data_IF_995942992028
#
_entry.id   IF_995942992028
#
_cell.length_a   1.000
_cell.length_b   1.000
_cell.length_c   1.000
_cell.angle_alpha   90.00
_cell.angle_beta   90.00
_cell.angle_gamma   90.00
#
_symmetry.space_group_name_H-M   'P 1'
#
loop_
_entity.id
_entity.type
_entity.pdbx_description
1 polymer ?
#
# COMPACT_ATOMS: atom_id res chain seq x y z
N UNK A 1 19.05 9.05 -4.68
CA UNK A 1 18.03 9.57 -5.37
C UNK A 1 18.98 11.23 -5.36
N UNK A 2 18.95 12.21 -5.89
CA UNK A 2 19.26 13.32 -5.76
C UNK A 2 17.82 14.29 -5.30
N UNK A 3 18.07 15.34 -4.25
CA UNK A 3 17.07 15.90 -3.26
C UNK A 3 15.99 16.61 -4.54
N UNK A 4 16.30 17.58 -5.57
CA UNK A 4 15.75 17.83 -6.76
C UNK A 4 14.52 16.47 -7.63
N UNK A 5 15.23 15.91 -7.25
CA UNK A 5 14.29 14.54 -8.12
C UNK A 5 12.61 14.35 -7.66
N UNK A 6 12.63 15.02 -6.61
CA UNK A 6 11.20 15.02 -5.34
C UNK A 6 10.39 16.30 -5.88
N UNK A 7 9.29 15.59 -5.91
CA UNK A 7 8.23 16.86 -6.39
C UNK A 7 7.09 16.46 -5.37
N UNK A 8 7.14 16.66 -4.19
CA UNK A 8 5.54 16.94 -3.78
C UNK A 8 4.52 17.74 -3.31
N UNK A 9 3.62 17.54 -3.30
CA UNK A 9 2.43 18.71 -3.36
C UNK A 9 1.80 18.87 -4.95
N UNK A 10 2.06 18.06 -5.44
CA UNK A 10 2.86 17.83 -7.37
C UNK A 10 1.33 16.60 -7.92
N UNK A 11 0.17 16.78 -8.01
CA UNK A 11 -0.74 15.65 -8.34
C UNK A 11 -0.79 15.36 -9.89
N UNK A 12 -0.49 14.33 -10.37
CA UNK A 12 -1.06 13.80 -11.83
C UNK A 12 -2.49 13.97 -11.89
N UNK A 13 -2.50 14.88 -12.87
CA UNK A 13 -4.32 14.97 -13.68
C UNK A 13 -4.24 13.60 -15.05
N UNK A 14 -3.13 13.66 -15.31
CA UNK A 14 -3.80 12.76 -16.61
C UNK A 14 -1.89 11.98 -17.39
N UNK A 15 -2.21 11.03 -17.44
CA UNK A 15 -1.02 10.42 -18.43
C UNK A 15 -1.29 9.70 -19.84
N UNK A 16 -0.49 10.32 -20.96
CA UNK A 16 -0.62 9.99 -22.30
C UNK A 16 0.81 9.30 -22.53
N UNK A 17 0.97 8.20 -22.85
CA UNK A 17 2.08 7.03 -23.16
C UNK A 17 3.46 7.37 -21.97
N UNK A 18 4.20 8.52 -22.65
CA UNK A 18 5.44 8.77 -21.72
C UNK A 18 5.39 10.11 -22.00
N UNK A 19 4.10 11.00 -21.72
CA UNK A 19 3.50 12.19 -21.17
C UNK A 19 2.99 12.17 -19.97
N UNK A 20 3.48 12.68 -19.14
CA UNK A 20 2.60 13.06 -17.55
C UNK A 20 2.17 14.69 -17.80
N UNK A 21 0.70 14.53 -17.45
CA UNK A 21 -0.05 16.30 -17.19
C UNK A 21 -0.04 16.52 -15.91
N UNK A 22 0.12 17.38 -15.37
CA UNK A 22 -0.37 17.78 -13.82
C UNK A 22 -1.21 18.78 -13.54
N UNK A 23 -1.97 18.46 -12.52
CA UNK A 23 -2.94 19.49 -12.17
C UNK A 23 -2.86 21.20 -12.11
N UNK A 24 -1.55 21.54 -12.16
CA UNK A 24 -0.95 22.64 -12.32
C UNK A 24 -1.14 23.12 -14.00
N UNK A 25 -1.26 22.30 -15.27
CA UNK A 25 -1.08 22.24 -16.41
C UNK A 25 0.11 22.26 -17.13
N UNK A 26 1.38 21.92 -16.14
CA UNK A 26 2.63 21.75 -16.60
C UNK A 26 2.59 20.23 -17.19
N UNK A 27 3.52 20.32 -18.69
CA UNK A 27 3.10 18.33 -18.81
C UNK A 27 5.02 18.28 -18.87
N UNK A 28 5.01 17.23 -18.52
CA UNK A 28 6.24 16.42 -18.30
C UNK A 28 6.25 15.33 -19.28
N UNK A 29 7.72 15.37 -20.07
CA UNK A 29 7.93 13.57 -21.07
C UNK A 29 9.11 13.08 -20.90
N UNK A 30 9.00 12.15 -20.43
CA UNK A 30 10.11 11.05 -20.03
C UNK A 30 10.73 9.66 -21.10
N UNK A 31 11.34 9.62 -21.05
CA UNK A 31 11.63 7.87 -21.69
C UNK A 31 10.58 6.73 -21.53
N UNK A 32 10.47 7.10 -19.87
CA UNK A 32 10.12 6.12 -19.58
C UNK A 32 8.71 6.59 -18.04
N UNK A 33 7.37 5.94 -18.29
CA UNK A 33 6.47 6.64 -16.65
C UNK A 33 6.14 5.09 -15.71
N UNK A 34 6.63 5.71 -14.49
CA UNK A 34 6.31 4.42 -13.74
C UNK A 34 4.81 4.47 -12.99
N UNK A 35 4.21 4.22 -12.61
CA UNK A 35 2.72 4.44 -12.05
C UNK A 35 3.16 3.90 -10.22
N UNK A 36 3.22 4.69 -9.39
CA UNK A 36 3.17 3.67 -8.35
C UNK A 36 2.38 4.37 -7.41
N UNK A 37 0.87 4.77 -7.60
CA UNK A 37 -0.16 5.07 -7.01
C UNK A 37 -0.77 4.02 -6.21
N UNK A 38 -1.98 4.00 -5.50
CA UNK A 38 -2.90 3.06 -5.13
C UNK A 38 -3.81 2.81 -6.59
N UNK A 39 -4.63 1.48 -6.44
CA UNK A 39 -4.41 0.60 -7.44
C UNK A 39 -6.06 1.43 -8.15
N UNK A 40 -7.15 2.17 -7.41
CA UNK A 40 -8.15 2.69 -8.21
C UNK A 40 -7.47 4.24 -9.29
N UNK A 41 -6.46 5.08 -8.49
CA UNK A 41 -5.53 6.02 -8.96
C UNK A 41 -4.79 5.66 -10.01
N UNK A 42 -3.77 4.13 -10.21
CA UNK A 42 -3.67 3.83 -11.19
C UNK A 42 -4.30 3.36 -12.39
N UNK A 43 -5.37 3.08 -11.72
CA UNK A 43 -6.19 2.33 -13.29
C UNK A 43 -7.29 3.79 -13.98
N UNK A 44 -7.39 4.79 -13.07
CA UNK A 44 -7.65 6.16 -13.37
C UNK A 44 -6.95 6.65 -14.40
N UNK A 45 -5.18 6.61 -14.09
CA UNK A 45 -4.10 6.89 -15.23
C UNK A 45 -3.70 6.36 -16.15
N UNK A 46 -4.31 4.89 -15.85
CA UNK A 46 -3.37 4.34 -17.13
C UNK A 46 -4.86 3.47 -18.01
N UNK A 47 -5.99 3.62 -17.46
CA UNK A 47 -7.07 2.68 -18.22
C UNK A 47 -7.28 1.40 -18.15
N UNK A 48 -6.24 0.77 -16.91
CA UNK A 48 -6.06 -0.72 -16.64
C UNK A 48 -7.43 -1.25 -16.11
N UNK A 49 -7.83 -2.30 -17.11
CA UNK A 49 -8.95 -3.30 -17.16
C UNK A 49 -8.37 -4.33 -16.50
N UNK A 50 -9.57 -5.05 -15.83
CA UNK A 50 -10.81 -4.96 -14.86
C UNK A 50 -10.06 -4.05 -13.99
N UNK A 51 -10.32 -3.13 -13.30
CA UNK A 51 -9.93 -2.67 -12.11
C UNK A 51 -10.49 -3.59 -10.80
N UNK A 52 -9.22 -3.83 -9.89
CA UNK A 52 -9.72 -4.43 -8.80
C UNK A 52 -10.13 -3.77 -7.87
N UNK A 53 -10.91 -4.18 -7.24
CA UNK A 53 -11.40 -3.99 -5.72
C UNK A 53 -10.68 -4.05 -5.02
N UNK A 54 -10.75 -2.83 -4.26
CA UNK A 54 -10.51 -2.31 -2.64
C UNK A 54 -10.51 -2.54 -0.95
N UNK A 55 -10.01 -2.52 -0.02
CA UNK A 55 -10.84 -2.89 1.20
C UNK A 55 -10.49 -1.79 2.15
N UNK A 56 -11.04 -0.58 2.53
CA UNK A 56 -10.55 0.44 3.67
C UNK A 56 -10.79 -0.10 5.12
N UNK A 57 -9.83 0.45 5.85
CA UNK A 57 -9.20 0.26 7.48
C UNK A 57 -9.24 1.58 8.03
N UNK A 58 -10.00 1.42 8.69
CA UNK A 58 -9.34 2.80 10.11
C UNK A 58 -8.60 1.91 11.12
N UNK A 59 -8.11 2.74 11.45
CA UNK A 59 -6.94 2.79 12.16
C UNK A 59 -6.94 3.89 13.92
N UNK A 60 -7.26 3.68 14.82
CA UNK A 60 -7.26 4.14 15.82
C UNK A 60 -6.51 4.14 16.40
N UNK A 61 -5.45 5.23 17.22
CA UNK A 61 -4.52 5.63 18.23
C UNK A 61 -4.98 5.95 19.63
N UNK A 62 -4.90 5.30 20.45
CA UNK A 62 -5.28 5.77 22.07
C UNK A 62 -3.66 6.22 22.67
N UNK A 63 -3.45 6.82 23.42
CA UNK A 63 -2.63 6.67 24.76
C UNK A 63 -3.54 6.28 25.79
N UNK A 64 -2.81 5.49 26.41
CA UNK A 64 -3.56 4.85 27.36
C UNK A 64 -2.13 5.22 28.52
N UNK A 65 -2.65 5.18 29.83
CA UNK A 65 -1.95 5.06 31.24
C UNK A 65 -0.91 3.75 31.09
N UNK A 66 -1.31 3.00 31.08
CA UNK A 66 -0.94 1.30 31.43
C UNK A 66 -1.37 1.27 29.86
N UNK A 67 -0.58 -0.27 29.35
CA UNK A 67 -1.00 -0.96 28.30
C UNK A 67 -1.95 -1.98 28.85
N UNK A 68 -2.51 -2.76 27.99
CA UNK A 68 -4.16 -3.88 28.64
C UNK A 68 -2.95 -5.17 28.71
N UNK A 69 -1.81 -5.16 28.39
CA UNK A 69 -0.93 -6.27 28.88
C UNK A 69 0.90 -6.03 28.33
N UNK A 70 1.38 -6.62 28.88
CA UNK A 70 2.78 -6.42 28.80
C UNK A 70 3.61 -6.78 27.27
N UNK A 71 3.08 -7.64 27.35
CA UNK A 71 4.16 -9.05 26.02
C UNK A 71 3.73 -8.22 25.00
N UNK A 72 4.82 -7.78 24.13
CA UNK A 72 4.62 -7.29 22.68
C UNK A 72 4.09 -8.25 21.50
N UNK A 73 2.83 -8.45 21.87
CA UNK A 73 2.01 -9.74 21.05
C UNK A 73 0.73 -8.46 20.12
N UNK A 74 -0.01 -9.36 19.05
CA UNK A 74 -1.15 -8.44 18.39
C UNK A 74 -2.22 -9.53 18.56
N UNK A 75 -2.98 -8.61 19.11
CA UNK A 75 -4.43 -9.38 19.34
C UNK A 75 -5.00 -9.20 18.53
N UNK A 76 -5.64 -10.71 18.07
CA UNK A 76 -6.53 -10.64 16.86
C UNK A 76 -8.44 -11.12 17.32
N UNK A 77 -9.08 -10.27 16.68
CA UNK A 77 -10.59 -10.65 17.23
C UNK A 77 -10.71 -12.63 16.37
N UNK A 78 -10.90 -12.99 16.94
CA UNK A 78 -11.13 -15.09 16.86
C UNK A 78 -12.45 -14.59 16.98
N UNK A 79 -13.62 -13.82 17.79
CA UNK A 79 -14.71 -14.03 18.18
C UNK A 79 -16.08 -13.81 17.10
N UNK A 80 -15.66 -13.51 15.83
CA UNK A 80 -16.16 -12.93 14.31
C UNK A 80 -17.24 -12.25 14.61
N UNK A 81 -17.31 -11.03 15.74
CA UNK A 81 -17.86 -10.23 16.00
C UNK A 81 -17.60 -8.79 16.13
N UNK A 82 -18.34 -7.91 16.50
CA UNK A 82 -17.77 -6.51 16.66
C UNK A 82 -17.00 -6.15 14.96
N UNK A 83 -16.14 -5.08 15.00
CA UNK A 83 -15.62 -4.15 13.86
C UNK A 83 -13.75 -4.53 14.38
N UNK A 84 -13.46 -4.13 15.25
CA UNK A 84 -11.95 -4.61 15.85
C UNK A 84 -11.85 -5.51 14.70
N UNK A 85 -11.04 -5.38 14.38
CA UNK A 85 -9.95 -7.02 13.66
C UNK A 85 -8.83 -7.35 14.61
N UNK A 86 -7.86 -6.32 14.56
CA UNK A 86 -6.70 -6.61 15.54
C UNK A 86 -6.52 -5.37 16.49
N UNK A 87 -5.49 -5.63 17.38
CA UNK A 87 -4.92 -4.33 18.41
C UNK A 87 -3.84 -5.03 18.79
N UNK A 88 -2.57 -3.82 18.23
CA UNK A 88 -1.75 -4.31 19.05
C UNK A 88 -0.86 -2.75 20.02
N UNK A 89 0.36 -2.87 20.91
CA UNK A 89 0.67 -2.01 21.83
C UNK A 89 2.08 -1.59 21.10
N UNK A 90 2.49 -0.72 20.07
CA UNK A 90 3.70 -0.05 19.46
C UNK A 90 4.22 -0.15 20.03
N UNK A 91 4.35 0.46 21.69
CA UNK A 91 5.18 1.20 22.48
C UNK A 91 5.75 -0.30 23.46
N UNK A 92 5.14 -1.32 23.43
CA UNK A 92 5.57 -2.21 24.25
C UNK A 92 6.83 -3.19 23.61
N UNK A 93 6.86 -2.76 22.12
CA UNK A 93 7.83 -3.32 21.15
C UNK A 93 9.29 -2.69 20.86
N UNK A 94 8.79 -1.14 20.52
CA UNK A 94 9.61 -0.01 21.02
C UNK A 94 9.23 1.12 22.18
N UNK A 95 10.28 1.37 22.88
CA UNK A 95 9.73 2.01 23.92
C UNK A 95 9.58 3.58 23.64
N UNK A 96 10.40 4.20 22.80
CA UNK A 96 10.55 5.25 22.51
C UNK A 96 9.10 5.82 21.33
N UNK A 97 8.12 4.97 20.76
CA UNK A 97 6.87 5.28 19.90
C UNK A 97 5.94 5.93 21.57
N UNK A 98 6.09 5.73 22.57
CA UNK A 98 5.52 6.78 23.81
C UNK A 98 6.39 7.61 24.42
N UNK A 99 5.98 8.46 24.92
CA UNK A 99 6.28 8.91 26.29
C UNK A 99 6.45 8.17 27.85
N UNK A 100 7.20 8.36 28.64
CA UNK A 100 7.40 7.80 29.67
C UNK A 100 5.99 7.76 30.95
N UNK A 101 5.22 6.48 31.01
CA UNK A 101 4.57 6.61 31.72
C UNK A 101 3.01 6.21 30.98
N UNK A 102 3.44 6.29 30.06
CA UNK A 102 1.95 6.14 28.49
C UNK A 102 1.91 4.90 27.37
N UNK A 103 0.96 4.17 27.28
CA UNK A 103 0.98 2.88 26.31
C UNK A 103 0.25 3.64 24.68
N UNK A 104 1.15 3.90 23.78
CA UNK A 104 0.34 3.86 22.32
C UNK A 104 -0.21 2.50 22.25
N UNK A 105 -1.66 2.66 22.15
CA UNK A 105 -2.34 1.58 21.94
C UNK A 105 -3.14 1.94 20.28
N UNK A 106 -2.62 0.77 19.36
CA UNK A 106 -3.01 0.44 17.66
C UNK A 106 -4.16 -0.48 17.01
N UNK A 107 -5.11 0.48 17.18
CA UNK A 107 -6.36 -0.58 16.57
C UNK A 107 -6.75 -0.70 15.27
N UNK A 108 -6.91 -1.62 14.91
CA UNK A 108 -7.18 -1.97 13.28
C UNK A 108 -8.29 -2.40 13.42
N UNK A 109 -9.62 -1.84 12.50
CA UNK A 109 -10.89 -1.73 12.25
C UNK A 109 -11.47 -1.87 11.14
N UNK A 110 -12.31 -3.02 10.36
CA UNK A 110 -12.21 -3.53 9.18
C UNK A 110 -13.98 -3.02 9.11
N UNK A 111 -14.38 -2.75 7.74
CA UNK A 111 -15.76 -2.20 7.65
C UNK A 111 -15.99 -1.14 8.17
N UNK A 112 -17.28 -0.61 7.95
CA UNK A 112 -17.87 0.79 8.41
C UNK A 112 -17.06 1.76 7.53
N UNK A 113 -17.01 1.83 6.19
CA UNK A 113 -16.27 2.51 5.43
C UNK A 113 -17.20 4.12 5.21
N UNK A 114 -18.42 4.08 5.85
CA UNK A 114 -19.50 5.15 5.79
C UNK A 114 -19.49 5.58 6.74
N UNK A 115 -19.22 5.20 7.45
CA UNK A 115 -19.31 5.84 9.14
C UNK A 115 -18.34 6.94 9.14
N UNK A 116 -19.12 8.24 10.16
CA UNK A 116 -18.20 8.91 10.42
C UNK A 116 -17.44 8.90 11.52
N UNK A 117 -16.09 9.64 11.63
CA UNK A 117 -15.19 9.36 12.65
C UNK A 117 -15.32 9.30 14.68
N UNK A 118 -16.70 9.78 14.63
CA UNK A 118 -17.16 10.19 15.70
C UNK A 118 -18.16 8.80 16.03
N UNK A 119 -18.67 8.26 15.18
CA UNK A 119 -19.14 6.96 15.27
C UNK A 119 -18.22 5.87 15.58
N UNK A 120 -17.53 6.16 14.39
CA UNK A 120 -16.36 5.12 14.60
C UNK A 120 -15.72 4.93 16.09
N UNK A 121 -15.28 6.10 16.31
CA UNK A 121 -14.66 6.27 17.79
C UNK A 121 -15.55 5.45 18.87
N UNK A 122 -16.82 5.77 18.93
CA UNK A 122 -18.10 5.21 19.83
C UNK A 122 -18.23 3.90 19.77
N UNK A 123 -18.44 3.19 18.52
CA UNK A 123 -18.49 1.87 18.47
C UNK A 123 -17.02 1.06 18.54
N UNK A 124 -15.79 1.97 18.54
CA UNK A 124 -14.28 1.04 18.98
C UNK A 124 -14.29 0.74 20.22
N UNK A 125 -14.56 1.87 20.85
CA UNK A 125 -14.73 2.41 22.72
C UNK A 125 -15.45 1.27 22.97
N UNK A 126 -16.55 1.27 22.77
CA UNK A 126 -17.72 -0.11 23.40
C UNK A 126 -16.71 -1.41 23.13
N UNK A 127 -16.63 -1.40 21.62
CA UNK A 127 -15.52 -3.15 21.84
C UNK A 127 -14.46 -3.40 22.96
N UNK A 128 -13.31 -2.29 23.05
CA UNK A 128 -12.70 -2.47 23.87
C UNK A 128 -13.15 -2.52 24.81
N UNK A 129 -13.74 -1.89 25.89
CA UNK A 129 -14.77 -2.33 26.83
C UNK A 129 -15.12 -3.49 27.18
N UNK A 130 -15.54 -3.85 25.94
CA UNK A 130 -15.70 -5.41 25.98
C UNK A 130 -14.35 -6.50 26.28
N UNK A 131 -13.77 -5.82 25.51
CA UNK A 131 -12.34 -6.94 25.93
C UNK A 131 -11.23 -6.52 27.31
N UNK A 132 -10.96 -5.34 27.45
CA UNK A 132 -10.37 -4.78 28.60
C UNK A 132 -11.04 -4.53 29.82
N UNK A 133 -12.23 -3.85 29.91
CA UNK A 133 -13.23 -3.48 31.28
C UNK A 133 -13.24 -1.57 31.05
N UNK A 134 -13.22 -0.99 32.72
CA UNK A 134 -13.37 -0.16 32.19
C UNK A 134 -11.89 0.91 32.20
N UNK A 135 -10.92 0.33 31.98
CA UNK A 135 -9.18 1.18 32.17
C UNK A 135 -9.56 1.82 30.54
N UNK A 136 -10.48 1.41 29.55
CA UNK A 136 -10.52 1.75 28.11
C UNK A 136 -11.09 3.44 28.64
N UNK A 137 -11.73 3.31 29.56
CA UNK A 137 -12.75 4.88 29.59
C UNK A 137 -11.04 6.12 29.57
N UNK A 138 -10.17 5.64 30.47
CA UNK A 138 -9.06 6.60 30.41
C UNK A 138 -8.13 6.94 29.23
N UNK A 139 -8.55 6.01 28.10
CA UNK A 139 -7.76 5.95 27.09
C UNK A 139 -7.87 7.21 26.39
N UNK A 140 -6.99 8.10 26.02
CA UNK A 140 -7.13 9.26 24.94
C UNK A 140 -6.83 8.99 23.78
N UNK A 141 -8.22 9.16 22.90
CA UNK A 141 -7.89 9.21 21.34
C UNK A 141 -6.79 10.09 21.28
N UNK A 142 -6.06 9.95 20.16
CA UNK A 142 -4.41 10.61 19.37
C UNK A 142 -5.32 10.83 18.13
N UNK A 143 -5.46 10.25 17.28
CA UNK A 143 -5.92 10.25 15.89
C UNK A 143 -6.75 9.21 15.75
N UNK A 144 -7.26 9.29 14.60
CA UNK A 144 -8.60 8.59 13.94
C UNK A 144 -7.76 8.60 11.93
N UNK A 145 -7.57 7.03 11.65
CA UNK A 145 -6.42 7.48 10.13
C UNK A 145 -8.16 6.68 9.76
N UNK A 146 -8.48 6.68 8.18
CA UNK A 146 -9.73 6.61 7.62
C UNK A 146 -8.52 6.46 6.10
N UNK A 147 -8.38 4.97 5.92
CA UNK A 147 -7.73 4.53 4.46
C UNK A 147 -8.57 3.66 3.84
N UNK A 148 -8.86 4.98 2.46
CA UNK A 148 -9.90 3.92 1.95
C UNK A 148 -9.65 3.06 0.89
N UNK A 149 -8.37 2.89 0.42
CA UNK A 149 -7.97 1.82 -0.34
C UNK A 149 -6.56 1.25 0.52
N UNK A 150 -6.66 0.59 1.66
CA UNK A 150 -5.65 -0.40 2.19
C UNK A 150 -4.78 -1.19 1.83
N UNK A 151 -5.71 -1.99 1.17
CA UNK A 151 -5.20 -3.21 0.84
C UNK A 151 -6.20 -3.86 -1.02
N UNK A 152 -5.80 -3.88 -1.98
CA UNK A 152 -6.34 -4.63 -3.20
C UNK A 152 -7.70 -5.91 -2.39
N UNK A 153 -8.41 -6.31 -2.99
CA UNK A 153 -9.35 -7.28 -2.78
C UNK A 153 -9.64 -8.31 -4.20
N UNK A 154 -8.03 -9.12 -3.16
CA UNK A 154 -8.12 -10.46 -4.45
C UNK A 154 -8.98 -11.78 -3.76
N UNK A 155 -9.29 -12.51 -4.76
CA UNK A 155 -9.34 -13.64 -4.35
C UNK A 155 -8.43 -14.83 -4.78
N UNK A 156 -7.70 -14.96 -4.80
CA UNK A 156 -6.38 -15.72 -4.79
C UNK A 156 -5.00 -15.04 -4.44
N UNK A 157 -4.39 -16.42 -3.86
CA UNK A 157 -3.34 -15.62 -3.24
C UNK A 157 -1.63 -15.87 -4.28
N UNK A 158 -1.95 -16.46 -5.06
CA UNK A 158 -1.32 -16.61 -6.32
C UNK A 158 -1.77 -15.25 -7.40
N UNK A 159 -1.00 -14.25 -7.54
CA UNK A 159 -1.35 -12.83 -7.99
C UNK A 159 -0.32 -11.93 -8.70
N UNK A 160 -0.11 -12.11 -9.53
CA UNK A 160 0.84 -11.33 -10.01
C UNK A 160 0.24 -10.94 -11.70
N UNK A 161 0.74 -9.48 -11.96
CA UNK A 161 0.87 -8.87 -13.11
C UNK A 161 1.90 -8.16 -13.68
N UNK A 162 1.57 -8.18 -15.09
CA UNK A 162 3.25 -7.70 -15.58
C UNK A 162 3.17 -6.37 -15.56
N UNK A 163 4.91 -5.80 -14.88
CA UNK A 163 4.58 -4.37 -14.47
C UNK A 163 4.30 -3.59 -16.04
N UNK A 164 5.17 -4.05 -17.21
CA UNK A 164 5.15 -3.09 -18.33
C UNK A 164 2.96 -2.98 -18.88
N UNK A 165 2.95 -2.33 -19.39
CA UNK A 165 1.31 -2.27 -19.38
C UNK A 165 1.25 -1.93 -21.05
N UNK A 166 2.38 -1.21 -21.75
CA UNK A 166 2.69 -0.91 -22.90
C UNK A 166 3.71 0.12 -23.12
N UNK A 167 4.36 0.13 -24.43
CA UNK A 167 5.56 0.35 -24.44
C UNK A 167 5.92 2.14 -23.65
N UNK A 168 7.06 2.22 -22.73
CA UNK A 168 7.27 3.40 -21.76
C UNK A 168 6.12 3.45 -20.95
N UNK A 169 5.16 2.95 -20.52
CA UNK A 169 4.49 3.24 -19.55
C UNK A 169 3.88 1.66 -18.37
N UNK A 170 4.72 1.77 -17.51
CA UNK A 170 4.50 0.76 -16.09
C UNK A 170 4.08 1.20 -15.15
N UNK A 171 3.24 -0.07 -14.76
CA UNK A 171 2.70 0.11 -13.23
C UNK A 171 3.20 -0.41 -12.36
N UNK A 172 3.15 -0.41 -10.57
CA UNK A 172 3.90 -1.11 -9.65
C UNK A 172 3.04 -0.64 -8.34
N UNK A 173 2.77 -1.65 -7.14
CA UNK A 173 2.35 -1.31 -6.14
C UNK A 173 1.95 -3.03 -5.54
N UNK A 174 1.32 -2.47 -4.36
CA UNK A 174 0.86 -4.13 -3.84
C UNK A 174 -0.07 -4.49 -4.53
N UNK A 175 -0.86 -3.67 -5.86
CA UNK A 175 -1.86 -4.45 -6.25
C UNK A 175 -1.61 -5.49 -7.75
N UNK A 176 0.01 -5.38 -7.77
CA UNK A 176 0.64 -5.95 -9.39
C UNK A 176 1.02 -6.94 -8.36
N UNK A 177 1.07 -7.45 -7.37
CA UNK A 177 1.78 -9.15 -6.42
C UNK A 177 1.12 -9.33 -5.26
N UNK A 178 2.10 -9.73 -4.47
CA UNK A 178 1.42 -9.75 -3.15
C UNK A 178 1.12 -9.09 -2.27
N UNK A 179 -0.52 -8.57 -1.98
CA UNK A 179 -0.60 -7.26 -1.21
C UNK A 179 -0.06 -7.32 0.45
N UNK A 180 1.37 -6.37 0.27
CA UNK A 180 2.14 -6.18 1.15
C UNK A 180 3.34 -5.09 1.22
N UNK A 181 3.68 -4.87 1.83
CA UNK A 181 4.80 -3.69 1.86
C UNK A 181 6.19 -4.42 0.60
N UNK A 182 6.35 -5.62 0.98
CA UNK A 182 7.70 -6.60 0.34
C UNK A 182 7.29 -6.82 -0.82
N UNK A 183 5.76 -6.96 -1.39
CA UNK A 183 5.27 -7.25 -2.81
C UNK A 183 5.62 -5.70 -3.41
N UNK A 184 5.17 -4.78 -2.60
CA UNK A 184 5.07 -3.06 -3.44
C UNK A 184 6.86 -3.07 -3.63
N UNK A 185 7.19 -2.98 -3.18
CA UNK A 185 8.93 -3.13 -3.14
C UNK A 185 9.46 -4.02 -4.15
N UNK A 186 9.09 -4.96 -3.89
CA UNK A 186 9.20 -5.95 -5.36
C UNK A 186 8.61 -5.71 -6.66
N UNK A 187 7.59 -5.15 -6.71
CA UNK A 187 6.71 -4.85 -8.22
C UNK A 187 7.80 -4.18 -8.37
N UNK A 188 8.09 -2.63 -7.61
CA UNK A 188 8.70 -1.41 -7.53
C UNK A 188 10.22 -2.13 -8.57
N UNK A 189 10.90 -2.95 -7.96
CA UNK A 189 12.39 -3.30 -8.42
C UNK A 189 11.85 -4.05 -10.04
N UNK A 190 11.09 -4.42 -10.15
CA UNK A 190 10.54 -5.58 -10.88
C UNK A 190 10.73 -4.58 -12.60
N UNK A 191 9.72 -3.44 -12.38
CA UNK A 191 9.24 -1.97 -13.25
C UNK A 191 10.52 -1.28 -13.38
N UNK A 192 11.18 -1.17 -12.42
CA UNK A 192 13.05 -0.41 -12.50
C UNK A 192 13.48 -1.50 -14.15
N UNK A 193 13.42 -2.50 -13.45
CA UNK A 193 13.94 -3.68 -14.51
C UNK A 193 13.41 -3.77 -15.21
N UNK A 194 12.25 -3.85 -15.82
CA UNK A 194 11.73 -4.53 -17.08
C UNK A 194 12.25 -2.80 -17.84
N UNK A 195 12.24 -1.28 -17.23
CA UNK A 195 12.96 -0.30 -17.81
C UNK A 195 13.96 0.03 -18.41
N UNK A 196 14.72 -0.80 -17.33
CA UNK A 196 16.49 -0.56 -18.04
C UNK A 196 16.57 -1.82 -19.18
N UNK A 197 15.63 -2.86 -19.20
CA UNK A 197 15.59 -3.77 -20.10
C UNK A 197 15.06 -3.02 -21.17
N UNK A 198 14.14 -2.66 -21.71
CA UNK A 198 13.69 -2.04 -22.60
C UNK A 198 14.48 -0.84 -23.48
N UNK A 199 14.99 -0.21 -22.29
CA UNK A 199 16.07 0.75 -22.46
C UNK A 199 17.69 0.03 -22.95
N UNK A 200 17.91 -0.98 -22.77
CA UNK A 200 19.19 -1.65 -23.36
C UNK A 200 18.90 -1.57 -24.94
N UNK A 201 20.04 -1.60 -25.56
CA UNK A 201 20.21 -2.16 -27.36
C UNK A 201 19.67 -3.26 -27.44
N UNK A 202 18.71 -3.87 -28.52
CA UNK A 202 18.85 -5.31 -28.61
C UNK A 202 20.04 -5.76 -29.06
N UNK A 203 20.30 -6.93 -27.98
CA UNK A 203 21.47 -7.73 -28.68
C UNK A 203 21.52 -8.05 -30.31
N UNK A 204 22.25 -8.06 -31.00
CA UNK A 204 22.04 -8.36 -32.15
C UNK A 204 21.55 -9.85 -31.85
N UNK A 205 20.64 -10.30 -32.84
CA UNK A 205 20.43 -11.87 -33.08
C UNK A 205 21.38 -12.62 -33.32
N UNK A 206 21.77 -13.68 -32.66
CA UNK A 206 22.63 -14.67 -33.50
C UNK A 206 22.78 -15.03 -34.86
N UNK A 207 23.32 -14.80 -35.60
CA UNK A 207 23.51 -15.32 -36.86
C UNK A 207 23.62 -16.80 -37.04
N UNK A 208 22.33 -17.56 -37.42
CA UNK A 208 22.49 -18.60 -37.47
C UNK A 208 23.55 -19.23 -37.91
N UNK A 209 24.14 -20.06 -37.41
CA UNK A 209 25.51 -20.72 -38.07
C UNK A 209 24.83 -21.24 -39.21
N UNK A 210 25.01 -21.07 -40.46
CA UNK A 210 24.92 -22.05 -41.33
C UNK A 210 25.39 -23.73 -41.36
N UNK A 211 24.56 -24.88 -41.78
CA UNK A 211 25.25 -25.88 -41.55
C UNK A 211 25.81 -26.69 -42.19
N UNK A 212 27.45 -27.00 -41.78
CA UNK A 212 28.38 -27.28 -42.32
C UNK A 212 28.09 -28.14 -43.71
N UNK A 213 28.73 -28.14 -44.88
CA UNK A 213 28.45 -28.92 -45.94
C UNK A 213 29.88 -29.76 -45.63
N UNK A 214 29.85 -31.14 -45.17
CA UNK A 214 30.82 -31.80 -45.49
C UNK A 214 30.05 -32.97 -46.24
N UNK A 215 30.48 -32.78 -47.67
CA UNK A 215 30.55 -33.65 -48.50
C UNK A 215 31.96 -35.15 -47.86
N UNK A 216 31.67 -36.46 -47.89
CA UNK A 216 32.48 -37.30 -48.57
C UNK A 216 31.81 -38.65 -47.61
#
# INVERSE_FOLDING_TARGET
MPADSIRLNTRVAAISGKTVELESGETISAEAVVVATEGPEANRLTGLEPALGSRSVFCLYFSAPEPPYLEPMLTLNGGGHGIINNLCVPSQIQPSYAPENRALVSVSVLGGAHRDMRTMETVVRDQLKRWYGLVVTEWKLLHIYRIAHALPALTSVEWQLPNQIQPGLYVCGDHRGTPSIQGAMESGRLAAEDVLAARSPAAPAAAAVPPSATDN
#
